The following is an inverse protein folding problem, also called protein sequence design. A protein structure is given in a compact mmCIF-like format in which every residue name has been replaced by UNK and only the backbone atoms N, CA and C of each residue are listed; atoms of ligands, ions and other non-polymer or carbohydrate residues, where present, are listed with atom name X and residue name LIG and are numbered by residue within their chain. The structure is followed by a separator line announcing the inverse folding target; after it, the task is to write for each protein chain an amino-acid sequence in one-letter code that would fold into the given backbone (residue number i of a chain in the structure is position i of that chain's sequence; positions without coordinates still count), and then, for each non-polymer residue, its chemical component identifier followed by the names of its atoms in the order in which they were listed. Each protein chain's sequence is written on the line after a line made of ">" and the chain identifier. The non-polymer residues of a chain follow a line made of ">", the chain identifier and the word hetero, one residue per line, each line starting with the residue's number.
data_IF_728654578432
#
_entry.id   IF_728654578432
#
_cell.length_a   1.000
_cell.length_b   1.000
_cell.length_c   1.000
_cell.angle_alpha   90.00
_cell.angle_beta   90.00
_cell.angle_gamma   90.00
#
_symmetry.space_group_name_H-M   'P 1'
#
loop_
_entity.id
_entity.type
_entity.pdbx_description
1 polymer ?
#
# COMPACT_ATOMS: atom_id res chain seq x y z
N UNK A 1 -6.38 -7.14 15.49
CA UNK A 1 -7.05 -6.35 14.95
C UNK A 1 -7.06 -6.91 13.82
N UNK A 2 -8.15 -6.67 13.31
CA UNK A 2 -8.95 -7.71 11.90
C UNK A 2 -9.50 -7.29 11.10
N UNK A 3 -9.03 -7.22 9.82
CA UNK A 3 -9.69 -5.92 8.84
C UNK A 3 -9.69 -6.65 7.57
N UNK A 4 -10.96 -6.59 7.05
CA UNK A 4 -12.00 -7.05 5.34
C UNK A 4 -11.22 -6.31 4.22
N UNK A 5 -10.37 -6.34 3.29
CA UNK A 5 -10.25 -5.65 2.12
C UNK A 5 -10.72 -6.36 1.04
N UNK A 6 -11.15 -5.83 0.23
CA UNK A 6 -12.18 -6.66 -1.06
C UNK A 6 -11.58 -5.81 -2.21
N UNK A 7 -11.09 -6.33 -2.94
CA UNK A 7 -10.27 -5.99 -4.23
C UNK A 7 -11.63 -5.70 -4.93
N UNK A 8 -11.52 -4.49 -5.81
CA UNK A 8 -12.91 -3.77 -6.28
C UNK A 8 -12.99 -2.29 -5.70
N UNK A 9 -14.53 -1.84 -6.28
CA UNK A 9 -14.55 -0.55 -6.53
C UNK A 9 -14.21 0.52 -5.48
N UNK A 10 -14.61 -0.14 -4.05
CA UNK A 10 -14.51 0.45 -2.96
C UNK A 10 -13.07 0.65 -2.37
N UNK A 11 -11.97 0.34 -3.37
CA UNK A 11 -10.63 0.07 -2.61
C UNK A 11 -10.05 1.40 -1.80
N UNK A 12 -10.04 2.38 -2.32
CA UNK A 12 -9.66 3.29 -2.00
C UNK A 12 -10.17 3.82 -0.81
N UNK A 13 -11.56 3.98 -0.30
CA UNK A 13 -12.35 4.06 0.46
C UNK A 13 -12.25 2.92 1.55
N UNK A 14 -11.85 1.43 1.66
CA UNK A 14 -11.58 0.36 2.56
C UNK A 14 -10.26 0.99 3.19
N UNK A 15 -9.27 1.52 2.03
CA UNK A 15 -7.78 1.55 1.94
C UNK A 15 -7.72 2.51 3.48
N UNK A 16 -8.32 3.78 3.22
CA UNK A 16 -8.72 4.66 4.03
C UNK A 16 -9.33 5.20 5.37
N UNK A 17 -10.24 4.08 5.40
CA UNK A 17 -10.76 3.27 6.92
C UNK A 17 -9.74 2.63 7.98
N UNK A 18 -9.37 1.31 6.93
CA UNK A 18 -8.17 0.67 7.41
C UNK A 18 -6.51 1.35 7.73
N UNK A 19 -6.55 2.30 7.26
CA UNK A 19 -5.74 3.41 7.48
C UNK A 19 -5.75 3.97 8.83
N UNK A 20 -7.03 4.86 9.18
CA UNK A 20 -7.07 5.50 9.82
C UNK A 20 -6.99 4.91 11.16
N UNK A 21 -7.56 3.62 11.45
CA UNK A 21 -7.98 2.53 12.18
C UNK A 21 -7.01 2.21 13.05
N UNK A 22 -5.41 2.37 12.18
CA UNK A 22 -4.23 1.02 12.43
C UNK A 22 -3.07 2.30 12.47
N UNK A 23 -3.20 3.87 11.90
CA UNK A 23 -2.41 5.08 11.91
C UNK A 23 -2.93 6.05 12.84
N UNK A 24 -2.03 7.35 13.29
CA UNK A 24 -2.60 8.17 14.06
C UNK A 24 -2.19 9.67 13.23
N UNK A 25 -3.41 10.38 13.89
CA UNK A 25 -3.38 11.99 13.14
C UNK A 25 -2.17 12.78 13.78
N UNK A 26 -1.89 13.03 12.98
CA UNK A 26 -0.27 14.08 13.31
C UNK A 26 -0.28 15.50 13.71
N UNK A 27 -1.49 16.03 12.78
CA UNK A 27 -1.62 17.56 12.60
C UNK A 27 -0.68 17.88 11.91
N UNK A 28 0.23 17.89 11.12
CA UNK A 28 1.28 17.81 10.33
C UNK A 28 0.59 17.78 8.88
N UNK A 29 0.25 19.49 8.47
CA UNK A 29 -0.26 19.86 7.09
C UNK A 29 0.73 19.50 5.69
N UNK A 30 -0.28 18.38 4.68
CA UNK A 30 0.03 18.07 3.82
C UNK A 30 -0.04 19.55 2.54
N UNK A 31 0.82 19.57 1.21
CA UNK A 31 0.54 19.89 0.71
C UNK A 31 -0.53 20.93 -0.17
N UNK A 32 -1.98 19.74 0.16
CA UNK A 32 -3.21 19.74 -0.55
C UNK A 32 -4.31 20.17 1.08
N UNK A 33 -3.60 20.55 2.07
CA UNK A 33 -4.16 21.32 3.25
C UNK A 33 -5.14 20.04 4.22
N UNK A 34 -4.15 18.79 3.69
CA UNK A 34 -4.73 17.90 4.83
C UNK A 34 -3.68 17.21 5.76
N UNK A 35 -3.85 16.55 6.89
CA UNK A 35 -3.13 15.86 7.68
C UNK A 35 -2.53 14.94 7.03
N UNK A 36 -1.22 14.77 7.53
CA UNK A 36 -0.02 13.27 7.44
C UNK A 36 -0.65 13.09 8.45
N UNK A 37 -0.61 11.35 8.60
CA UNK A 37 -0.82 10.18 9.57
C UNK A 37 0.72 9.63 9.95
N UNK A 38 0.86 8.92 11.35
CA UNK A 38 2.39 8.17 11.64
C UNK A 38 1.58 6.68 11.90
N UNK A 39 2.48 6.10 11.11
CA UNK A 39 2.35 4.31 11.94
C UNK A 39 1.81 4.71 13.92
N UNK A 40 1.35 3.47 14.18
CA UNK A 40 1.33 3.52 15.37
C UNK A 40 2.14 2.80 16.39
N UNK A 41 2.32 3.04 17.46
CA UNK A 41 2.89 2.46 18.12
C UNK A 41 2.33 1.68 19.40
N UNK A 42 1.04 1.83 19.28
CA UNK A 42 -0.15 1.57 20.17
C UNK A 42 -0.04 -0.44 19.99
N UNK A 43 -0.97 -0.76 20.92
CA UNK A 43 -0.93 -2.41 21.06
C UNK A 43 -2.45 -2.46 20.49
N UNK A 44 -2.94 -3.67 19.43
CA UNK A 44 -1.49 -4.62 19.30
C UNK A 44 -0.16 -4.39 18.44
N UNK A 45 1.10 -4.70 18.65
CA UNK A 45 1.59 -3.92 17.64
C UNK A 45 1.85 -4.63 16.11
N UNK A 46 0.51 -5.35 16.08
CA UNK A 46 0.39 -6.17 14.74
C UNK A 46 -1.07 -6.08 14.61
N UNK A 47 -1.73 -5.92 13.22
CA UNK A 47 -2.77 -6.44 12.61
C UNK A 47 -3.09 -6.93 11.69
N UNK A 48 -3.79 -7.57 11.14
CA UNK A 48 -4.24 -8.47 10.15
C UNK A 48 -5.42 -7.78 9.21
N UNK A 49 -5.32 -8.21 7.50
CA UNK A 49 -6.27 -7.80 6.58
C UNK A 49 -6.34 -9.71 5.98
N UNK A 50 -7.55 -9.77 6.10
CA UNK A 50 -8.11 -10.12 5.11
C UNK A 50 -8.44 -10.12 3.52
N UNK A 51 -7.38 -10.43 2.28
CA UNK A 51 -7.51 -9.95 1.52
C UNK A 51 -8.66 -10.27 0.47
N UNK A 52 -9.68 -9.94 0.27
CA UNK A 52 -10.53 -10.88 -0.82
C UNK A 52 -10.97 -10.42 -2.42
N UNK A 53 -10.24 -11.62 -3.05
CA UNK A 53 -10.67 -11.19 -4.48
C UNK A 53 -11.56 -10.75 -4.72
N UNK A 54 -11.94 -10.21 -6.16
CA UNK A 54 -13.48 -9.65 -6.55
C UNK A 54 -14.74 -10.38 -6.73
N UNK A 55 -14.08 -11.48 -6.69
CA UNK A 55 -15.02 -12.95 -6.88
C UNK A 55 -15.08 -13.67 -5.55
N UNK A 56 -16.24 -14.73 -5.30
CA UNK A 56 -16.10 -15.26 -4.15
C UNK A 56 -15.25 -16.53 -3.84
N UNK A 57 -14.37 -16.25 -3.44
CA UNK A 57 -12.72 -17.19 -3.04
C UNK A 57 -12.98 -16.97 -1.26
N UNK A 58 -11.87 -17.86 -0.57
CA UNK A 58 -11.40 -17.28 0.29
C UNK A 58 -10.47 -16.58 0.44
N UNK A 59 -9.79 -15.71 1.53
CA UNK A 59 -9.49 -14.61 1.68
C UNK A 59 -8.15 -14.84 1.66
N UNK A 60 -7.03 -14.19 1.66
CA UNK A 60 -5.22 -14.20 2.00
C UNK A 60 -4.96 -13.17 2.84
N UNK A 61 -4.86 -14.11 3.98
CA UNK A 61 -4.50 -13.57 5.21
C UNK A 61 -3.42 -12.12 5.22
N UNK A 62 -2.93 -11.46 5.59
CA UNK A 62 -2.00 -10.28 5.64
C UNK A 62 -1.63 -10.59 6.73
N UNK A 63 -0.43 -10.37 7.82
CA UNK A 63 -0.39 -9.98 9.20
C UNK A 63 0.93 -8.96 8.83
N UNK A 64 0.88 -7.70 9.24
CA UNK A 64 0.92 -6.62 9.31
C UNK A 64 1.45 -5.85 10.80
N UNK A 65 2.91 -4.96 10.76
CA UNK A 65 3.07 -4.13 11.99
C UNK A 65 2.56 -2.93 11.84
N UNK A 66 2.25 -2.57 12.90
CA UNK A 66 1.58 -1.19 12.95
C UNK A 66 2.70 -0.50 13.06
N UNK A 67 3.50 -0.54 13.73
CA UNK A 67 5.12 0.42 13.88
C UNK A 67 5.45 1.17 12.32
N UNK A 68 5.31 0.37 11.36
CA UNK A 68 5.70 0.94 9.99
C UNK A 68 5.32 0.09 8.67
N UNK A 69 4.06 -0.42 8.93
CA UNK A 69 3.14 -1.11 7.97
C UNK A 69 3.75 -2.10 6.77
N UNK A 70 5.03 -2.88 7.75
CA UNK A 70 5.61 -3.98 6.73
C UNK A 70 4.78 -5.50 6.76
N UNK A 71 4.51 -5.85 5.99
CA UNK A 71 3.61 -6.99 6.34
C UNK A 71 4.91 -8.20 6.29
N UNK A 72 4.72 -9.04 7.37
CA UNK A 72 5.48 -10.26 7.94
C UNK A 72 4.91 -11.21 7.08
N UNK A 73 3.84 -11.79 7.62
CA UNK A 73 3.28 -13.23 6.59
C UNK A 73 2.07 -12.88 5.74
N UNK A 74 2.18 -13.26 4.89
CA UNK A 74 1.32 -14.09 3.92
C UNK A 74 0.62 -15.53 3.43
N UNK A 75 -0.78 -15.45 4.08
CA UNK A 75 -1.24 -16.76 4.28
C UNK A 75 -0.24 -17.70 5.27
N UNK A 76 -0.34 -17.21 6.38
CA UNK A 76 0.67 -18.11 7.48
C UNK A 76 1.91 -17.90 7.21
N UNK A 77 2.89 -17.51 6.07
CA UNK A 77 4.64 -17.71 5.53
C UNK A 77 5.17 -16.42 6.12
N UNK A 78 6.19 -16.35 6.45
CA UNK A 78 7.22 -15.38 6.37
C UNK A 78 7.44 -14.50 5.13
N UNK A 79 7.08 -13.15 4.93
CA UNK A 79 7.47 -12.63 3.54
C UNK A 79 8.82 -11.63 4.02
N UNK A 80 10.01 -11.96 3.91
CA UNK A 80 10.40 -10.72 3.77
C UNK A 80 11.36 -10.22 2.41
N UNK A 81 12.03 -9.05 2.97
CA UNK A 81 13.03 -8.14 1.62
C UNK A 81 12.06 -7.78 0.60
N UNK A 82 11.07 -7.16 0.92
CA UNK A 82 10.23 -6.85 -0.01
C UNK A 82 10.62 -5.47 -0.57
N UNK A 83 11.46 -4.44 -0.08
CA UNK A 83 11.89 -3.62 -0.29
C UNK A 83 12.90 -3.63 -1.43
N UNK A 84 13.70 -4.73 -0.51
CA UNK A 84 15.21 -4.93 -1.44
C UNK A 84 15.03 -5.82 -2.83
N UNK A 85 13.78 -5.89 -3.30
CA UNK A 85 13.59 -6.67 -4.21
C UNK A 85 12.52 -6.11 -5.10
N UNK A 86 11.68 -4.87 -5.23
CA UNK A 86 10.94 -3.81 -5.57
C UNK A 86 12.15 -3.68 -7.07
N UNK A 87 13.28 -3.73 -6.71
CA UNK A 87 13.40 -3.67 -8.52
C UNK A 87 13.63 -5.13 -9.05
N UNK A 88 12.98 -6.25 -8.74
CA UNK A 88 13.00 -7.55 -9.03
C UNK A 88 11.81 -7.66 -9.51
N UNK A 89 10.57 -6.88 -9.30
CA UNK A 89 9.36 -7.01 -9.74
C UNK A 89 9.27 -6.23 -11.84
N UNK A 90 8.59 -7.20 -12.30
CA UNK A 90 8.69 -7.33 -13.72
C UNK A 90 7.37 -6.43 -14.25
N UNK A 91 7.15 -5.22 -13.53
CA UNK A 91 5.91 -4.72 -13.51
C UNK A 91 6.24 -3.68 -14.96
N UNK A 92 7.91 -3.83 -15.73
CA UNK A 92 7.61 -3.88 -17.31
C UNK A 92 7.20 -4.97 -17.58
N UNK A 93 7.43 -6.02 -17.42
CA UNK A 93 6.87 -7.36 -18.66
C UNK A 93 5.38 -7.17 -18.93
N UNK A 94 4.35 -6.09 -19.20
CA UNK A 94 4.21 -6.32 -20.55
C UNK A 94 4.51 -6.24 -21.54
N UNK A 95 4.60 -7.73 -21.72
CA UNK A 95 5.50 -8.10 -23.08
C UNK A 95 4.50 -7.30 -24.57
N UNK A 96 5.46 -6.32 -25.06
CA UNK A 96 5.31 -5.68 -26.20
C UNK A 96 4.30 -6.46 -27.44
N UNK A 97 4.46 -7.53 -27.53
CA UNK A 97 4.15 -8.74 -28.33
C UNK A 97 4.78 -9.70 -28.55
N UNK A 98 3.72 -10.96 -27.89
CA UNK A 98 4.05 -12.16 -28.63
C UNK A 98 3.67 -13.25 -27.64
N UNK A 99 3.99 -14.34 -27.39
CA UNK A 99 3.44 -15.72 -25.91
C UNK A 99 3.74 -15.01 -25.01
N UNK A 100 5.24 -14.13 -24.60
CA UNK A 100 5.26 -13.67 -23.39
C UNK A 100 4.37 -12.81 -22.81
N UNK A 101 3.49 -12.11 -23.82
CA UNK A 101 2.58 -10.98 -23.11
C UNK A 101 1.57 -11.36 -22.40
N UNK A 102 1.52 -12.68 -22.16
CA UNK A 102 0.22 -13.39 -21.40
C UNK A 102 0.62 -13.40 -19.43
N UNK A 103 1.93 -12.81 -19.47
CA UNK A 103 2.51 -13.33 -17.84
C UNK A 103 2.31 -11.99 -16.74
N UNK A 104 0.73 -11.46 -17.17
CA UNK A 104 0.32 -10.69 -16.26
C UNK A 104 -0.02 -11.09 -15.38
N UNK A 105 0.34 -10.61 -14.00
CA UNK A 105 -0.48 -11.10 -12.92
C UNK A 105 -1.75 -10.02 -12.42
N UNK A 106 -2.99 -10.33 -12.25
CA UNK A 106 -3.50 -9.62 -11.54
C UNK A 106 -3.64 -9.88 -10.49
N UNK A 107 -4.24 -8.91 -9.73
CA UNK A 107 -4.39 -8.83 -7.86
C UNK A 107 -5.13 -10.13 -7.92
N UNK A 108 -6.22 -10.49 -8.05
CA UNK A 108 -6.95 -11.58 -8.45
C UNK A 108 -6.09 -12.78 -8.22
N UNK A 109 -5.74 -13.03 -9.56
CA UNK A 109 -4.93 -13.71 -10.08
C UNK A 109 -3.75 -14.28 -8.70
N UNK A 110 -3.26 -13.38 -8.47
CA UNK A 110 -1.83 -13.51 -7.59
C UNK A 110 -2.44 -14.13 -5.99
N UNK A 111 -3.60 -13.46 -5.56
CA UNK A 111 -4.34 -13.79 -4.36
C UNK A 111 -4.67 -15.14 -4.77
N UNK A 112 -5.52 -15.54 -5.63
CA UNK A 112 -5.97 -16.94 -5.64
C UNK A 112 -4.46 -18.30 -5.79
N UNK A 113 -3.48 -17.43 -6.50
CA UNK A 113 -2.34 -18.78 -6.59
C UNK A 113 -1.57 -18.86 -5.37
N UNK A 114 -1.17 -17.57 -4.58
CA UNK A 114 -1.06 -17.77 -3.46
C UNK A 114 -1.79 -18.37 -2.32
N UNK A 115 -3.15 -18.93 -2.51
CA UNK A 115 -3.92 -19.64 -1.78
C UNK A 115 -3.96 -21.25 -2.11
N UNK A 116 -3.07 -21.51 -2.87
CA UNK A 116 -3.33 -22.82 -3.42
C UNK A 116 -1.81 -23.43 -2.48
N UNK A 117 -2.04 -24.35 -1.88
CA UNK A 117 -1.04 -25.33 -0.92
C UNK A 117 -0.30 -26.61 -1.76
N UNK A 118 0.61 -27.06 -0.81
CA UNK A 118 0.80 -28.45 -1.64
C UNK A 118 0.07 -29.36 -0.71
N UNK A 119 -0.23 -30.25 -1.82
CA UNK A 119 -1.08 -31.03 -1.25
C UNK A 119 -2.10 -31.72 -2.76
N UNK A 120 -1.78 -31.52 -3.97
CA UNK A 120 -2.61 -32.22 -5.03
C UNK A 120 -2.84 -31.04 -6.47
N UNK A 121 -2.56 -29.85 -6.51
CA UNK A 121 -2.91 -28.98 -7.02
C UNK A 121 -1.70 -28.50 -8.53
N UNK A 122 -1.52 -29.24 -9.46
CA UNK A 122 -0.07 -29.40 -10.55
C UNK A 122 -0.21 -27.43 -11.16
N UNK A 123 -0.91 -27.11 -10.07
CA UNK A 123 -1.13 -25.23 -10.71
C UNK A 123 -0.36 -24.55 -9.67
N UNK A 124 0.10 -25.01 -8.83
CA UNK A 124 1.29 -24.50 -7.67
C UNK A 124 2.03 -23.14 -8.60
N UNK A 125 2.12 -22.07 -7.90
CA UNK A 125 3.03 -20.75 -8.58
C UNK A 125 4.18 -21.73 -8.26
N UNK A 126 5.49 -21.22 -9.20
CA UNK A 126 6.65 -21.28 -9.47
C UNK A 126 7.36 -20.32 -8.17
N UNK A 127 8.48 -20.81 -7.56
CA UNK A 127 9.06 -19.91 -6.72
C UNK A 127 8.80 -18.69 -7.49
N UNK A 128 9.36 -18.09 -8.01
CA UNK A 128 9.37 -17.07 -9.29
C UNK A 128 8.69 -16.62 -8.73
N UNK A 129 7.62 -17.13 -9.97
CA UNK A 129 5.98 -16.52 -9.90
C UNK A 129 5.08 -16.14 -8.30
N UNK A 130 5.53 -17.14 -7.49
CA UNK A 130 4.86 -16.68 -6.05
C UNK A 130 5.77 -15.32 -5.31
N UNK A 131 7.16 -15.56 -5.60
CA UNK A 131 7.36 -14.21 -5.02
C UNK A 131 6.85 -13.05 -5.81
N UNK A 132 6.63 -13.01 -7.17
CA UNK A 132 6.14 -12.07 -7.78
C UNK A 132 4.75 -11.78 -7.37
N UNK A 133 4.29 -12.87 -7.65
CA UNK A 133 2.55 -12.72 -6.64
C UNK A 133 2.48 -11.92 -5.35
N UNK A 134 3.07 -12.91 -4.28
CA UNK A 134 3.53 -11.80 -2.86
C UNK A 134 4.02 -10.32 -3.16
N UNK A 135 4.88 -10.29 -4.10
CA UNK A 135 5.13 -8.70 -4.14
C UNK A 135 4.02 -7.71 -4.55
N UNK A 136 3.50 -8.58 -5.49
CA UNK A 136 1.72 -7.60 -6.31
C UNK A 136 1.39 -7.30 -4.78
N UNK A 137 0.78 -8.14 -3.98
CA UNK A 137 -0.56 -8.18 -2.77
C UNK A 137 0.31 -7.27 -1.99
N UNK A 138 1.76 -7.26 -1.62
CA UNK A 138 2.31 -6.07 -1.00
C UNK A 138 2.24 -4.71 -0.95
N UNK A 139 2.58 -4.80 -2.43
CA UNK A 139 2.61 -3.64 -3.32
C UNK A 139 1.17 -3.01 -3.34
N UNK A 140 -0.07 -3.57 -3.48
CA UNK A 140 -1.24 -2.97 -3.43
C UNK A 140 -1.24 -2.84 -2.15
N UNK A 141 -1.76 -3.44 -1.28
CA UNK A 141 -1.90 -3.14 0.16
C UNK A 141 -0.89 -2.45 0.94
N UNK A 142 0.11 -2.20 1.25
CA UNK A 142 0.41 -1.46 2.06
C UNK A 142 0.99 -0.21 1.50
N UNK A 143 1.63 0.07 0.17
CA UNK A 143 1.56 1.11 -0.75
C UNK A 143 0.58 2.07 -0.74
N UNK A 144 -0.68 0.70 -0.93
CA UNK A 144 -2.21 1.84 -0.77
C UNK A 144 -2.02 2.26 0.63
N UNK A 145 -1.45 2.12 1.93
CA UNK A 145 -1.85 1.95 3.16
C UNK A 145 -0.98 3.48 3.27
N UNK A 146 0.37 3.67 2.85
CA UNK A 146 1.03 4.79 3.13
C UNK A 146 0.78 5.72 1.88
N UNK A 147 0.17 5.74 0.85
CA UNK A 147 0.03 6.89 -0.07
C UNK A 147 -1.06 6.34 -0.99
N UNK A 148 -1.60 7.96 -0.47
CA UNK A 148 -3.19 7.83 -0.65
C UNK A 148 -3.22 7.86 -2.72
N UNK A 149 -2.57 8.58 -2.96
CA UNK A 149 -2.04 8.55 -4.72
C UNK A 149 -2.10 6.93 -5.00
N UNK A 150 -1.40 5.87 -5.01
CA UNK A 150 -1.78 4.74 -4.91
C UNK A 150 -2.83 3.95 -4.87
N UNK A 151 -3.78 4.25 -3.77
CA UNK A 151 -4.51 3.65 -3.45
C UNK A 151 -6.03 4.14 -4.16
N UNK A 152 -5.76 5.77 -4.99
CA UNK A 152 -6.83 6.57 -5.50
C UNK A 152 -6.82 6.16 -6.78
N UNK A 153 -5.38 5.24 -7.39
CA UNK A 153 -5.38 5.02 -9.27
C UNK A 153 -5.46 3.73 -9.15
N UNK A 154 -5.34 2.76 -7.98
CA UNK A 154 -6.24 1.71 -7.93
C UNK A 154 -7.43 1.22 -7.71
N UNK A 155 -8.00 2.33 -6.94
CA UNK A 155 -9.48 2.59 -6.88
C UNK A 155 -10.16 2.78 -8.40
N UNK A 156 -9.31 3.89 -8.78
CA UNK A 156 -10.24 4.10 -10.21
C UNK A 156 -9.88 2.85 -11.29
N UNK A 157 -8.77 2.06 -11.34
CA UNK A 157 -8.39 0.82 -12.02
C UNK A 157 -9.20 -0.14 -11.69
N UNK A 158 -9.97 -0.25 -10.83
CA UNK A 158 -10.96 -1.77 -10.62
C UNK A 158 -12.10 -0.96 -10.46
N UNK A 159 -12.76 0.45 -11.01
CA UNK A 159 -13.79 1.27 -11.14
C UNK A 159 -13.96 0.99 -12.84
N UNK A 160 -12.80 1.52 -13.63
CA UNK A 160 -12.91 1.57 -14.78
C UNK A 160 -12.95 -0.20 -15.21
N UNK A 161 -12.34 -1.07 -14.72
CA UNK A 161 -12.39 -2.76 -14.83
C UNK A 161 -13.85 -3.17 -15.06
N UNK A 162 -14.98 -2.46 -14.24
CA UNK A 162 -16.27 -2.99 -13.79
C UNK A 162 -17.05 -2.97 -15.08
N UNK A 163 -17.80 -3.94 -15.61
CA UNK A 163 -19.07 -3.49 -16.26
C UNK A 163 -20.08 -4.14 -15.19
N UNK A 164 -21.29 -3.32 -15.02
CA UNK A 164 -22.27 -3.23 -14.38
C UNK A 164 -23.56 -4.49 -14.70
N UNK A 165 -23.36 -4.77 -16.05
CA UNK A 165 -24.20 -5.22 -17.09
C UNK A 165 -23.83 -6.91 -16.99
N UNK A 166 -22.77 -6.90 -16.89
CA UNK A 166 -21.52 -8.57 -16.57
C UNK A 166 -20.37 -8.54 -15.48
N UNK A 167 -21.13 -8.79 -13.72
CA UNK A 167 -20.18 -8.46 -12.82
C UNK A 167 -19.55 -9.94 -12.40
N UNK A 168 -19.49 -10.87 -13.40
CA UNK A 168 -18.68 -11.52 -13.82
C UNK A 168 -17.71 -11.67 -14.75
N UNK A 169 -17.37 -10.77 -15.36
CA UNK A 169 -16.62 -10.64 -16.67
C UNK A 169 -15.86 -9.33 -16.13
N UNK A 170 -14.77 -9.82 -15.28
CA UNK A 170 -13.64 -8.94 -14.77
C UNK A 170 -12.54 -8.78 -15.55
N UNK A 171 -13.11 -8.81 -17.00
CA UNK A 171 -11.77 -9.27 -17.79
C UNK A 171 -11.87 -8.79 -19.38
N UNK A 172 -13.23 -8.37 -19.88
CA UNK A 172 -13.41 -8.18 -21.48
C UNK A 172 -13.11 -6.75 -22.14
N UNK A 173 -13.11 -5.77 -21.65
CA UNK A 173 -12.13 -4.54 -22.43
C UNK A 173 -11.42 -4.86 -22.76
N UNK A 174 -11.08 -5.54 -23.72
CA UNK A 174 -9.27 -5.83 -24.47
C UNK A 174 -9.02 -4.61 -25.01
N UNK A 175 -7.73 -3.66 -24.07
CA UNK A 175 -7.31 -2.74 -24.06
C UNK A 175 -6.95 -2.52 -22.82
N UNK A 176 -5.81 -3.32 -22.03
CA UNK A 176 -5.41 -3.13 -21.52
C UNK A 176 -5.16 -1.61 -20.66
N UNK A 177 -6.10 -1.42 -19.89
CA UNK A 177 -5.53 -0.03 -19.32
C UNK A 177 -4.40 -0.02 -18.39
N UNK A 178 -3.09 -0.19 -19.02
CA UNK A 178 -1.59 -0.32 -18.95
C UNK A 178 -1.71 0.31 -17.27
N UNK A 179 -0.98 0.29 -16.10
CA UNK A 179 -0.86 0.43 -14.82
C UNK A 179 0.19 1.26 -15.57
N UNK A 180 0.27 2.39 -15.92
CA UNK A 180 0.86 3.20 -17.00
C UNK A 180 2.15 4.40 -15.68
N UNK A 181 1.72 3.96 -14.57
CA UNK A 181 2.05 4.54 -13.49
C UNK A 181 2.98 3.65 -12.56
N UNK A 182 3.18 2.83 -12.78
CA UNK A 182 3.84 1.55 -12.20
C UNK A 182 5.07 1.77 -11.50
N UNK A 183 5.96 2.20 -12.96
CA UNK A 183 7.35 2.81 -12.24
C UNK A 183 7.23 4.03 -11.55
N UNK A 184 6.45 5.35 -11.37
CA UNK A 184 6.40 6.15 -10.66
C UNK A 184 6.06 6.06 -9.04
N UNK A 185 5.32 4.79 -9.09
CA UNK A 185 4.71 4.13 -7.97
C UNK A 185 5.63 3.28 -7.08
N UNK A 186 6.32 2.24 -7.63
CA UNK A 186 7.86 1.75 -7.26
C UNK A 186 8.75 2.97 -7.08
N UNK A 187 8.76 3.89 -7.72
CA UNK A 187 9.74 5.16 -7.05
C UNK A 187 8.73 5.63 -5.53
N UNK A 188 7.87 6.01 -5.59
CA UNK A 188 7.19 6.10 -4.57
C UNK A 188 7.70 5.09 -3.20
N UNK A 189 7.33 3.75 -3.43
CA UNK A 189 7.43 3.17 -2.34
C UNK A 189 8.79 2.81 -2.11
N UNK A 190 10.10 2.77 -2.94
CA UNK A 190 11.35 2.94 -2.45
C UNK A 190 11.75 3.82 -1.44
N UNK A 191 11.14 5.14 -2.12
CA UNK A 191 11.40 6.42 -1.40
C UNK A 191 10.61 6.77 -0.04
N UNK A 192 10.02 6.11 0.15
CA UNK A 192 8.91 6.26 1.90
C UNK A 192 9.58 6.28 2.95
N UNK A 193 10.33 5.89 3.22
CA UNK A 193 11.46 5.56 4.17
C UNK A 193 12.13 6.94 4.38
N UNK A 194 13.26 7.39 2.98
CA UNK A 194 13.55 8.75 3.00
C UNK A 194 13.03 10.30 3.09
N UNK A 195 11.35 9.77 2.06
CA UNK A 195 10.76 11.06 2.47
C UNK A 195 9.94 11.24 3.57
N UNK A 196 9.99 10.27 4.26
CA UNK A 196 9.70 10.49 5.51
C UNK A 196 10.46 11.25 6.49
N UNK A 197 11.44 11.01 6.34
CA UNK A 197 12.81 10.91 7.29
C UNK A 197 13.52 13.13 6.76
N UNK A 198 13.07 13.06 5.16
CA UNK A 198 13.08 14.49 4.45
C UNK A 198 11.81 15.26 5.42
N UNK A 199 10.30 14.85 5.43
CA UNK A 199 9.41 15.40 6.25
C UNK A 199 9.83 15.54 7.46
N UNK A 200 10.71 14.62 8.31
CA UNK A 200 10.23 15.19 9.87
C UNK A 200 12.11 16.25 10.10
N UNK A 201 12.50 16.22 8.93
CA UNK A 201 13.78 16.89 9.34
C UNK A 201 12.97 18.40 8.68
N UNK A 202 12.54 18.53 8.08
CA UNK A 202 11.48 19.76 7.30
C UNK A 202 10.85 20.35 8.21
N UNK A 203 10.20 19.85 9.94
CA UNK A 203 9.42 20.74 10.65
C UNK A 203 10.24 20.77 12.05
N UNK A 204 10.10 21.99 12.49
CA UNK A 204 10.21 22.25 14.19
C UNK A 204 10.66 21.08 15.17
N UNK A 205 11.06 21.07 15.89
CA UNK A 205 11.93 19.60 16.80
C UNK A 205 10.61 20.05 17.68
N UNK A 206 9.83 21.41 18.07
CA UNK A 206 8.81 20.83 18.83
C UNK A 206 7.82 19.94 18.34
N UNK A 207 7.44 20.10 16.87
CA UNK A 207 6.46 19.35 16.38
C UNK A 207 6.64 18.13 16.17
N UNK A 208 8.04 17.69 15.93
CA UNK A 208 8.90 16.33 16.10
C UNK A 208 8.46 15.67 17.20
N UNK A 209 8.75 16.25 17.80
CA UNK A 209 8.48 15.34 19.62
C UNK A 209 6.80 15.12 19.81
N UNK A 210 6.00 16.43 19.50
CA UNK A 210 4.38 16.24 19.55
C UNK A 210 4.01 14.70 18.40
N UNK A 211 4.56 14.99 17.50
CA UNK A 211 3.98 13.71 16.10
C UNK A 211 4.44 12.71 16.62
N UNK A 212 5.38 12.49 17.47
CA UNK A 212 5.92 11.12 17.80
C UNK A 212 5.41 10.37 19.08
N UNK A 213 4.40 11.33 19.62
CA UNK A 213 3.77 10.87 20.79
C UNK A 213 2.37 10.09 20.35
N UNK A 214 1.61 9.53 21.14
CA UNK A 214 0.21 8.67 21.22
C UNK A 214 -0.67 9.74 21.49
N UNK A 215 -1.85 9.78 20.78
CA UNK A 215 -2.69 11.27 20.92
C UNK A 215 -3.12 11.37 22.67
N UNK A 216 -3.52 10.10 22.85
CA UNK A 216 -4.01 10.18 24.19
C UNK A 216 -2.76 10.78 25.06
N UNK A 217 -1.18 10.98 24.79
CA UNK A 217 -0.44 11.34 25.80
C UNK A 217 -0.47 12.93 25.45
N UNK A 218 -0.89 13.50 24.78
CA UNK A 218 -1.17 14.61 23.87
C UNK A 218 -1.29 15.95 24.68
N UNK A 219 -0.85 16.49 25.67
CA UNK A 219 -2.16 17.78 26.27
C UNK A 219 -2.93 18.40 25.25
N UNK A 220 -4.24 19.01 25.88
CA UNK A 220 -4.40 20.08 24.69
C UNK A 220 -4.22 20.79 24.00
N UNK A 221 -2.82 21.52 24.48
CA UNK A 221 -2.45 22.72 23.34
C UNK A 221 -1.44 21.50 22.28
N UNK A 222 -0.76 20.72 22.55
CA UNK A 222 -0.28 20.18 21.23
C UNK A 222 -1.05 18.98 20.51
N UNK A 223 -2.57 18.88 21.12
CA UNK A 223 -3.44 18.44 20.07
C UNK A 223 -3.82 19.13 19.29
N UNK A 224 -3.82 20.92 19.83
CA UNK A 224 -3.69 21.95 18.79
C UNK A 224 -2.84 22.20 17.62
N UNK A 225 -1.54 22.10 18.25
CA UNK A 225 -0.02 22.58 17.65
C UNK A 225 -0.03 21.88 16.24
N UNK A 226 -0.08 22.28 14.86
CA UNK A 226 0.24 21.90 13.56
C UNK A 226 1.12 22.42 13.44
N UNK A 227 1.98 22.16 12.13
CA UNK A 227 2.88 22.67 11.11
C UNK A 227 2.17 22.47 9.77
N UNK A 228 2.55 23.22 8.80
CA UNK A 228 2.85 22.87 7.43
C UNK A 228 4.20 22.60 7.08
N UNK A 229 4.46 21.38 5.85
CA UNK A 229 5.51 20.73 5.68
C UNK A 229 5.92 21.77 4.61
N UNK A 230 6.45 22.29 4.86
CA UNK A 230 7.12 23.35 3.51
C UNK A 230 8.04 22.28 2.45
N UNK A 231 7.42 21.90 1.15
CA UNK A 231 7.97 21.35 -0.20
C UNK A 231 9.07 21.99 -0.88
N UNK A 232 9.56 23.26 -0.58
CA UNK A 232 10.60 24.01 -0.90
C UNK A 232 11.73 23.58 -1.00
N UNK A 233 12.27 23.59 0.80
CA UNK A 233 13.61 22.71 1.18
C UNK A 233 13.39 21.57 0.49
N UNK A 234 12.94 20.92 -0.01
CA UNK A 234 13.32 19.33 -0.25
C UNK A 234 13.95 19.39 -1.38
N UNK A 235 14.66 18.03 -1.83
CA UNK A 235 15.30 17.49 -2.82
C UNK A 235 14.25 16.84 -3.92
N UNK A 236 14.38 16.66 -5.21
CA UNK A 236 13.51 16.37 -6.38
C UNK A 236 12.51 15.44 -6.12
N UNK A 237 13.16 14.38 -5.98
CA UNK A 237 12.72 13.05 -5.61
C UNK A 237 11.20 13.11 -4.52
N UNK A 238 11.79 13.92 -3.56
CA UNK A 238 10.95 14.01 -2.26
C UNK A 238 9.40 14.90 -2.68
N UNK A 239 9.90 16.09 -3.07
CA UNK A 239 9.45 16.98 -4.04
C UNK A 239 8.41 16.22 -4.73
N UNK A 240 8.47 15.30 -5.41
CA UNK A 240 7.27 14.69 -6.20
C UNK A 240 6.70 13.42 -5.36
N UNK A 241 7.60 12.89 -4.69
CA UNK A 241 6.81 11.85 -3.70
C UNK A 241 5.89 12.58 -2.38
N UNK A 242 6.09 13.12 -1.58
CA UNK A 242 5.58 14.00 -0.62
C UNK A 242 4.45 14.05 -1.10
N UNK A 243 4.12 14.88 -2.05
CA UNK A 243 2.03 14.82 -2.09
C UNK A 243 1.43 13.82 -2.18
N UNK A 244 1.91 12.75 -3.46
CA UNK A 244 1.14 11.10 -2.88
C UNK A 244 1.30 10.70 -1.67
N UNK A 245 2.18 10.87 -0.72
CA UNK A 245 2.06 10.38 0.56
C UNK A 245 1.00 10.50 1.85
N UNK A 246 0.95 9.57 2.72
CA UNK A 246 -0.19 10.15 4.01
C UNK A 246 0.33 9.82 4.53
N UNK A 247 0.66 8.20 4.99
CA UNK A 247 1.19 7.86 5.84
C UNK A 247 2.90 7.90 6.03
N UNK A 248 3.50 8.56 7.80
CA UNK A 248 4.84 8.97 7.89
C UNK A 248 5.32 7.01 8.83
N UNK A 249 6.26 6.79 8.20
CA UNK A 249 6.94 6.13 9.34
C UNK A 249 7.29 6.24 10.39
N UNK A 250 7.01 5.62 11.54
CA UNK A 250 7.18 6.27 13.07
C UNK A 250 8.69 6.05 13.33
N UNK A 251 9.75 6.89 13.52
CA UNK A 251 11.04 6.67 14.02
C UNK A 251 11.06 5.53 14.55
N UNK A 252 12.08 4.77 15.39
CA UNK A 252 12.45 3.82 16.21
C UNK A 252 13.16 4.77 17.34
#
# INVERSE_FOLDING_TARGET
>A
MNFILRVGRTWDTQIAAIRDAVTEDTNLIRYDNTSYRICSNALPPAFTISVLPSTVSPPLVLNMRTRDLYVELIGGHPFENYSHNLDRMPFEATATNGDEAERGFSLDSAIRGLLRTQGGDKRMLRPDDRFLAQSLVVFCVAESLRFDKIATELGQFFRSSYDPNHPKIGNFLKGVARIRYLHSWLQMAKNWEKTTKDVFDGIPDTMREIVVQPRSRLSPADRQASARVDLAGFGEVTRSIAPGMRVLMRPS
#
